data_IF_703874804037
#
_entry.id   IF_703874804037
#
_cell.length_a   1.000
_cell.length_b   1.000
_cell.length_c   1.000
_cell.angle_alpha   90.00
_cell.angle_beta   90.00
_cell.angle_gamma   90.00
#
_symmetry.space_group_name_H-M   'P 1'
#
loop_
_entity.id
_entity.type
_entity.pdbx_description
1 polymer ?
#
# COMPACT_ATOMS: atom_id res chain seq x y z
N UNK A 1 -21.58 42.47 -2.17
CA UNK A 1 -20.60 43.38 -2.95
C UNK A 1 -19.11 42.58 -3.01
N UNK A 2 -19.54 40.69 -3.23
CA UNK A 2 -18.24 40.15 -4.02
C UNK A 2 -19.21 39.15 -4.00
N UNK A 3 -19.74 39.53 -5.27
CA UNK A 3 -19.95 38.17 -6.23
C UNK A 3 -20.60 38.65 -7.59
N UNK A 4 -19.75 39.45 -8.25
CA UNK A 4 -19.61 40.15 -9.29
C UNK A 4 -18.34 40.45 -10.03
N UNK A 5 -17.33 39.69 -9.04
CA UNK A 5 -15.61 39.74 -9.54
C UNK A 5 -15.41 38.84 -10.34
N UNK A 6 -15.62 37.61 -10.85
CA UNK A 6 -15.38 36.46 -11.31
C UNK A 6 -16.02 36.20 -12.94
N UNK A 7 -17.26 37.30 -13.61
CA UNK A 7 -17.65 36.97 -14.86
C UNK A 7 -17.00 37.90 -15.76
N UNK A 8 -15.86 37.89 -15.78
CA UNK A 8 -15.13 38.89 -16.39
C UNK A 8 -13.78 38.87 -17.18
N UNK A 9 -13.17 37.20 -17.37
CA UNK A 9 -12.24 36.74 -17.57
C UNK A 9 -12.24 36.05 -19.30
N UNK A 10 -13.85 35.56 -19.63
CA UNK A 10 -14.05 34.67 -20.44
C UNK A 10 -14.64 35.58 -22.24
N UNK A 11 -14.53 36.78 -22.19
CA UNK A 11 -15.03 36.83 -23.01
C UNK A 11 -14.09 38.28 -23.85
N UNK A 12 -12.99 37.51 -25.05
CA UNK A 12 -12.27 38.33 -25.99
C UNK A 12 -11.28 37.46 -26.81
N UNK A 13 -11.44 36.82 -27.60
CA UNK A 13 -10.94 36.73 -28.94
C UNK A 13 -11.33 35.81 -29.76
N UNK A 14 -12.29 35.84 -30.53
CA UNK A 14 -12.85 35.72 -32.00
C UNK A 14 -13.50 36.65 -32.94
N UNK A 15 -12.83 37.01 -33.74
CA UNK A 15 -13.17 37.09 -34.89
C UNK A 15 -12.10 37.56 -36.39
N UNK A 16 -11.72 37.89 -37.22
CA UNK A 16 -11.15 37.61 -38.28
C UNK A 16 -10.53 38.75 -38.61
N UNK A 17 -9.41 38.66 -39.28
CA UNK A 17 -8.93 39.18 -41.14
C UNK A 17 -8.60 38.06 -41.86
N UNK A 18 -8.80 39.07 -43.26
CA UNK A 18 -9.38 37.98 -44.48
C UNK A 18 -7.87 38.00 -45.42
N UNK A 19 -8.41 37.11 -46.19
CA UNK A 19 -7.18 36.34 -47.04
C UNK A 19 -6.23 37.72 -47.98
N UNK A 20 -5.09 37.62 -48.53
CA UNK A 20 -4.92 37.70 -49.94
C UNK A 20 -3.97 36.69 -50.05
N UNK A 21 -4.51 36.22 -51.65
CA UNK A 21 -3.23 35.77 -52.65
C UNK A 21 -2.66 36.85 -53.47
N UNK A 22 -1.64 36.61 -53.40
CA UNK A 22 -0.79 36.89 -54.78
C UNK A 22 0.73 36.28 -54.97
N UNK A 23 0.88 35.58 -56.13
CA UNK A 23 1.53 34.74 -56.78
C UNK A 23 3.07 34.83 -56.58
N UNK A 24 3.80 33.62 -56.69
CA UNK A 24 5.03 33.75 -57.78
C UNK A 24 6.31 33.91 -57.66
N UNK A 25 7.42 32.44 -57.72
CA UNK A 25 8.68 32.90 -57.83
C UNK A 25 9.15 31.25 -57.02
N UNK A 26 9.20 30.32 -58.42
CA UNK A 26 10.20 29.76 -58.41
C UNK A 26 11.35 29.64 -58.42
N UNK A 27 12.17 28.65 -57.48
CA UNK A 27 13.49 28.46 -57.85
C UNK A 27 13.77 27.15 -57.62
N UNK A 28 14.61 26.17 -58.75
CA UNK A 28 14.69 24.64 -58.60
C UNK A 28 16.06 24.56 -58.57
N UNK A 29 15.97 23.24 -58.14
CA UNK A 29 17.48 22.17 -58.66
C UNK A 29 19.17 22.55 -57.59
N UNK A 30 19.41 21.53 -56.97
CA UNK A 30 20.36 20.53 -57.14
C UNK A 30 20.33 19.66 -55.95
N UNK A 31 20.72 18.48 -55.84
CA UNK A 31 20.96 17.43 -56.89
C UNK A 31 22.64 16.99 -56.45
N UNK A 32 23.07 16.30 -55.95
CA UNK A 32 24.60 15.14 -56.07
C UNK A 32 24.31 14.88 -54.49
N UNK A 33 24.40 13.38 -54.37
CA UNK A 33 24.94 12.06 -54.89
C UNK A 33 26.59 12.41 -54.99
N UNK A 34 27.47 11.44 -53.99
CA UNK A 34 27.09 10.06 -54.04
C UNK A 34 28.40 9.34 -52.97
N UNK A 35 27.96 8.08 -52.28
CA UNK A 35 28.94 6.99 -51.60
C UNK A 35 30.70 7.46 -51.39
N UNK A 36 30.84 6.02 -50.79
CA UNK A 36 32.13 5.38 -50.54
C UNK A 36 33.16 5.45 -49.75
N UNK A 37 34.24 5.08 -49.09
CA UNK A 37 33.86 3.74 -48.71
C UNK A 37 34.77 3.04 -47.33
N UNK A 38 34.36 2.00 -46.78
CA UNK A 38 35.42 1.60 -46.56
C UNK A 38 36.67 1.54 -45.84
N UNK A 39 37.78 0.65 -45.28
CA UNK A 39 37.10 -0.53 -44.32
C UNK A 39 38.31 -0.65 -43.39
N UNK A 40 38.33 -1.45 -42.57
CA UNK A 40 39.40 -2.03 -41.59
C UNK A 40 39.51 -1.68 -40.14
N UNK A 41 39.12 -2.08 -38.87
CA UNK A 41 38.84 -3.07 -38.36
C UNK A 41 40.03 -4.14 -38.27
N UNK A 42 40.33 -4.59 -36.89
CA UNK A 42 40.58 -5.95 -35.67
C UNK A 42 42.36 -4.64 -35.13
N UNK A 43 43.06 -5.43 -34.59
CA UNK A 43 42.30 -6.38 -33.30
C UNK A 43 43.20 -5.95 -31.42
N UNK A 44 42.58 -6.57 -30.72
CA UNK A 44 43.13 -7.65 -29.65
C UNK A 44 44.75 -7.32 -29.49
N UNK A 45 45.28 -7.52 -28.03
CA UNK A 45 44.74 -8.35 -26.05
C UNK A 45 45.76 -7.87 -26.14
N UNK A 46 44.94 -8.58 -24.57
CA UNK A 46 46.11 -9.53 -23.27
C UNK A 46 46.99 -8.84 -22.12
N UNK A 47 46.07 -8.77 -21.03
CA UNK A 47 47.06 -9.37 -19.88
C UNK A 47 48.51 -9.17 -19.75
N UNK A 48 48.89 -9.10 -18.01
CA UNK A 48 47.99 -9.33 -17.17
C UNK A 48 49.47 -8.72 -15.94
N UNK A 49 48.88 -8.54 -14.88
CA UNK A 49 50.59 -8.49 -13.38
C UNK A 49 49.80 -8.47 -12.14
N UNK A 50 49.47 -9.65 -11.52
CA UNK A 50 49.42 -9.64 -10.09
C UNK A 50 50.85 -8.55 -9.30
N UNK A 51 50.87 -7.94 -7.45
CA UNK A 51 50.56 -9.40 -6.46
C UNK A 51 50.83 -8.08 -5.59
N UNK A 52 50.22 -8.39 -4.17
CA UNK A 52 50.39 -8.46 -3.13
C UNK A 52 49.83 -7.53 -2.37
N UNK A 53 49.20 -7.66 -1.13
CA UNK A 53 49.22 -8.83 0.15
C UNK A 53 48.86 -8.25 1.04
N UNK A 54 48.32 -9.50 1.90
CA UNK A 54 47.73 -10.10 3.17
C UNK A 54 47.63 -8.92 4.45
N UNK A 55 46.16 -9.61 4.73
CA UNK A 55 45.96 -10.48 6.50
C UNK A 55 44.92 -9.85 6.72
N UNK A 56 44.47 -10.66 7.49
CA UNK A 56 42.80 -11.05 8.12
C UNK A 56 42.63 -10.20 9.36
N UNK A 57 41.47 -9.84 9.66
CA UNK A 57 40.37 -10.33 10.75
C UNK A 57 38.83 -9.74 10.63
N UNK A 58 38.56 -10.46 11.58
CA UNK A 58 37.00 -11.12 11.75
C UNK A 58 36.68 -11.19 13.01
N UNK A 59 35.89 -10.03 13.32
CA UNK A 59 34.22 -10.52 13.84
C UNK A 59 33.20 -9.43 13.78
N UNK A 60 31.85 -9.87 13.29
CA UNK A 60 30.68 -9.80 13.78
C UNK A 60 29.99 -8.38 13.54
N UNK A 61 28.94 -8.48 12.69
CA UNK A 61 27.62 -7.99 13.48
C UNK A 61 27.65 -6.68 13.87
N UNK A 62 27.25 -5.68 13.52
CA UNK A 62 26.47 -4.27 13.66
C UNK A 62 25.58 -3.89 12.80
N UNK A 63 24.37 -3.67 13.10
CA UNK A 63 23.28 -3.26 12.26
C UNK A 63 23.87 -1.44 11.89
N UNK A 64 24.02 -0.92 10.90
CA UNK A 64 24.30 0.59 10.49
C UNK A 64 22.97 0.98 9.48
N UNK A 65 22.14 1.29 9.58
CA UNK A 65 21.58 2.16 8.61
C UNK A 65 22.35 3.95 8.87
N UNK A 66 22.42 3.66 7.50
CA UNK A 66 23.39 5.00 6.47
C UNK A 66 21.80 5.68 6.22
N UNK A 67 20.60 6.51 6.17
CA UNK A 67 20.87 8.04 6.03
C UNK A 67 21.69 8.16 4.58
N UNK A 68 20.73 8.67 3.94
CA UNK A 68 20.83 9.96 2.59
C UNK A 68 19.97 10.71 2.87
N UNK A 69 19.81 12.17 3.76
CA UNK A 69 18.72 13.22 4.01
C UNK A 69 19.87 13.95 2.78
N UNK A 70 18.57 14.08 1.63
CA UNK A 70 19.32 15.76 1.09
C UNK A 70 17.79 16.42 0.90
N UNK A 71 18.10 17.35 1.76
CA UNK A 71 17.48 18.48 1.75
C UNK A 71 16.92 19.74 0.57
N UNK A 72 15.80 19.66 0.90
CA UNK A 72 14.87 20.91 0.99
C UNK A 72 14.44 21.55 1.80
N UNK A 73 14.99 22.33 2.51
CA UNK A 73 14.81 23.44 3.48
C UNK A 73 13.70 24.40 2.99
N UNK A 74 12.31 24.77 3.56
CA UNK A 74 11.56 25.72 3.26
C UNK A 74 9.85 26.07 3.94
N UNK A 75 9.72 26.00 5.37
CA UNK A 75 9.13 26.88 6.55
C UNK A 75 9.40 26.32 7.50
N UNK A 76 9.59 27.67 8.32
CA UNK A 76 9.74 28.35 9.25
C UNK A 76 8.74 27.36 10.68
N UNK A 77 9.77 27.36 11.68
CA UNK A 77 9.22 27.19 12.71
C UNK A 77 8.64 28.62 13.82
N UNK A 78 7.65 28.07 14.04
CA UNK A 78 7.18 29.09 15.30
C UNK A 78 6.09 28.29 16.33
N UNK A 79 6.62 27.92 17.41
CA UNK A 79 5.36 27.33 18.74
C UNK A 79 5.03 28.19 18.88
N UNK A 80 3.24 27.82 19.11
CA UNK A 80 2.68 28.25 20.17
C UNK A 80 1.69 27.74 20.24
N UNK A 81 1.47 26.70 21.34
CA UNK A 81 0.70 26.04 22.02
C UNK A 81 -1.12 26.47 21.60
N UNK A 82 -1.25 25.76 20.11
CA UNK A 82 -3.09 25.87 19.84
C UNK A 82 -3.60 24.02 19.98
N UNK A 83 -4.50 24.18 20.63
CA UNK A 83 -5.02 22.67 19.88
C UNK A 83 -5.13 22.59 18.73
N UNK A 84 -4.22 21.78 18.28
CA UNK A 84 -3.84 21.86 16.55
C UNK A 84 -5.62 21.60 16.25
N UNK A 85 -6.11 21.76 15.29
CA UNK A 85 -7.25 21.33 14.67
C UNK A 85 -6.77 20.40 13.58
N UNK A 86 -6.53 19.05 13.82
CA UNK A 86 -6.45 18.06 12.77
C UNK A 86 -6.74 18.48 11.37
N UNK A 87 -5.73 18.87 10.36
CA UNK A 87 -5.68 19.27 9.05
C UNK A 87 -6.39 17.81 8.23
N UNK A 88 -7.34 18.02 7.96
CA UNK A 88 -8.18 16.68 7.09
C UNK A 88 -7.93 16.75 5.47
N UNK A 89 -7.60 15.81 4.93
CA UNK A 89 -7.61 15.80 3.30
C UNK A 89 -8.83 16.36 3.12
N UNK A 90 -8.83 17.48 1.59
CA UNK A 90 -10.05 18.27 1.88
C UNK A 90 -10.74 17.11 0.21
N UNK A 91 -12.04 16.76 0.57
CA UNK A 91 -12.83 16.53 -0.79
C UNK A 91 -13.00 17.67 -1.87
N UNK A 92 -12.24 17.14 -3.26
CA UNK A 92 -12.62 18.46 -3.89
C UNK A 92 -13.96 18.18 -4.55
N UNK A 93 -14.33 18.97 -5.85
CA UNK A 93 -15.71 18.86 -6.54
C UNK A 93 -14.87 17.72 -7.81
N UNK A 94 -13.47 18.01 -7.69
CA UNK A 94 -12.89 17.40 -9.37
C UNK A 94 -13.12 15.80 -8.68
N UNK A 95 -12.86 15.41 -7.62
CA UNK A 95 -12.55 13.86 -7.20
C UNK A 95 -13.53 13.33 -7.57
N UNK A 96 -15.13 14.11 -7.20
CA UNK A 96 -16.10 13.39 -7.17
C UNK A 96 -16.60 13.30 -8.82
N UNK A 97 -16.04 14.35 -9.50
CA UNK A 97 -16.78 14.55 -11.12
C UNK A 97 -16.10 13.32 -11.90
N UNK A 98 -16.88 12.39 -11.82
CA UNK A 98 -16.47 11.17 -12.88
C UNK A 98 -17.32 11.79 -14.46
N UNK A 99 -17.74 12.64 -14.79
CA UNK A 99 -17.87 12.95 -16.16
C UNK A 99 -16.79 13.64 -17.12
N UNK A 100 -16.85 12.96 -18.59
CA UNK A 100 -16.30 13.47 -19.67
C UNK A 100 -16.55 13.19 -20.63
N UNK A 101 -16.09 14.15 -21.83
CA UNK A 101 -16.88 13.89 -23.40
C UNK A 101 -16.09 13.25 -24.20
N UNK A 102 -16.79 12.33 -24.25
CA UNK A 102 -15.72 10.70 -24.78
C UNK A 102 -15.51 10.92 -26.45
N UNK A 103 -15.94 12.16 -27.11
CA UNK A 103 -15.79 12.39 -28.22
C UNK A 103 -14.56 13.70 -28.70
N UNK A 104 -13.75 13.92 -27.07
CA UNK A 104 -13.23 14.96 -26.94
C UNK A 104 -11.40 14.00 -26.56
N UNK A 105 -12.33 12.62 -25.76
CA UNK A 105 -10.75 12.29 -25.30
C UNK A 105 -10.20 11.53 -25.98
N UNK A 106 -8.69 11.32 -25.90
CA UNK A 106 -8.48 10.15 -26.81
C UNK A 106 -8.21 8.41 -26.11
N UNK A 107 -8.49 7.69 -27.23
CA UNK A 107 -8.76 6.08 -26.56
C UNK A 107 -7.72 5.28 -27.08
N UNK A 108 -7.56 4.58 -25.97
CA UNK A 108 -6.01 3.58 -25.80
C UNK A 108 -6.98 2.43 -25.52
N UNK A 109 -6.81 1.98 -27.18
CA UNK A 109 -7.34 0.48 -27.24
C UNK A 109 -5.99 -0.71 -26.85
N UNK A 110 -6.12 -1.29 -25.77
CA UNK A 110 -5.40 -2.07 -25.88
C UNK A 110 -5.26 -3.16 -26.40
N UNK A 111 -4.09 -3.70 -27.30
CA UNK A 111 -3.80 -5.00 -27.47
C UNK A 111 -2.58 -5.94 -27.31
N UNK A 112 -2.97 -7.14 -27.47
CA UNK A 112 -1.52 -8.21 -27.20
C UNK A 112 -0.57 -7.44 -26.98
N UNK A 113 0.58 -7.93 -26.18
CA UNK A 113 1.92 -7.06 -26.19
C UNK A 113 1.81 -5.57 -26.49
N UNK A 114 0.91 -4.75 -25.49
CA UNK A 114 1.25 -3.00 -26.12
C UNK A 114 2.32 -2.96 -25.60
N UNK A 115 3.06 -3.24 -25.13
CA UNK A 115 4.03 -2.71 -24.03
C UNK A 115 4.29 -1.47 -23.48
N UNK A 116 4.87 -0.29 -23.45
CA UNK A 116 4.54 0.75 -22.48
C UNK A 116 3.93 2.17 -23.37
N UNK A 117 3.04 2.10 -22.63
CA UNK A 117 1.99 3.28 -23.66
C UNK A 117 2.18 4.63 -23.04
N UNK A 118 2.45 6.30 -23.81
CA UNK A 118 3.14 6.98 -22.50
C UNK A 118 2.06 8.03 -22.76
N UNK A 119 1.12 8.36 -21.45
CA UNK A 119 0.43 9.65 -21.45
C UNK A 119 1.77 10.90 -21.26
N UNK A 120 1.75 12.01 -22.07
CA UNK A 120 2.72 13.12 -21.59
C UNK A 120 2.02 14.35 -22.17
N UNK A 121 1.07 14.73 -21.87
CA UNK A 121 0.17 15.56 -22.00
C UNK A 121 -1.42 15.90 -21.25
N UNK A 122 -1.38 16.60 -20.48
CA UNK A 122 -2.77 16.51 -19.81
C UNK A 122 -4.25 16.29 -20.68
N UNK A 123 -4.95 15.92 -20.30
CA UNK A 123 -6.22 15.46 -20.85
C UNK A 123 -6.83 14.05 -20.18
N UNK A 124 -7.86 13.74 -21.02
CA UNK A 124 -8.67 12.84 -20.74
C UNK A 124 -8.50 11.49 -21.62
N UNK A 125 -8.17 9.94 -21.30
CA UNK A 125 -7.83 9.33 -22.01
C UNK A 125 -8.79 7.88 -21.96
N UNK A 126 -9.11 7.50 -22.21
CA UNK A 126 -10.13 6.21 -22.63
C UNK A 126 -9.17 4.93 -22.75
N UNK A 127 -8.78 3.90 -21.95
CA UNK A 127 -8.56 2.51 -21.90
C UNK A 127 -9.48 1.66 -21.82
N UNK A 128 -9.51 0.72 -23.29
CA UNK A 128 -10.30 -0.27 -23.53
C UNK A 128 -9.87 -1.38 -23.89
N UNK A 129 -10.13 -2.72 -23.48
CA UNK A 129 -9.68 -3.64 -24.30
C UNK A 129 -8.44 -4.66 -23.55
N UNK A 130 -7.40 -5.45 -23.57
CA UNK A 130 -6.88 -6.32 -22.99
C UNK A 130 -5.52 -6.60 -23.36
N UNK A 131 -4.11 -6.72 -22.78
CA UNK A 131 -3.23 -6.78 -22.90
C UNK A 131 -2.62 -7.52 -21.76
N UNK A 132 -1.98 -8.40 -22.24
CA UNK A 132 -0.82 -9.77 -21.26
C UNK A 132 0.80 -9.07 -21.34
N UNK A 133 0.93 -7.80 -21.74
CA UNK A 133 2.10 -7.59 -21.57
C UNK A 133 1.90 -5.99 -21.59
N UNK A 134 1.64 -4.90 -20.71
CA UNK A 134 1.16 -3.19 -20.86
C UNK A 134 1.96 -2.54 -19.67
N UNK A 135 1.95 -1.50 -20.06
CA UNK A 135 2.08 -0.26 -18.76
C UNK A 135 2.15 0.93 -19.35
N UNK A 136 1.06 1.28 -18.78
CA UNK A 136 0.50 2.95 -18.80
C UNK A 136 1.43 3.87 -18.16
N UNK A 137 2.20 4.42 -19.00
CA UNK A 137 3.13 5.55 -18.09
C UNK A 137 2.62 7.15 -18.14
N UNK A 138 2.47 7.97 -16.87
CA UNK A 138 1.96 9.44 -17.43
C UNK A 138 2.91 10.08 -16.46
N UNK A 139 3.06 10.89 -17.42
CA UNK A 139 4.66 11.90 -16.93
C UNK A 139 4.15 13.35 -17.49
N UNK A 140 3.44 13.70 -17.22
CA UNK A 140 2.80 15.37 -17.36
C UNK A 140 3.82 16.56 -16.52
N UNK A 141 3.57 17.25 -16.97
CA UNK A 141 4.13 18.15 -15.98
C UNK A 141 3.52 18.60 -14.27
N UNK A 142 3.89 19.01 -13.45
CA UNK A 142 3.35 18.74 -12.30
C UNK A 142 2.29 19.80 -11.77
N UNK A 143 1.87 20.70 -12.58
CA UNK A 143 0.81 21.77 -12.39
C UNK A 143 -0.41 20.83 -13.73
N UNK A 144 -0.18 19.90 -14.39
CA UNK A 144 -0.89 19.25 -15.50
C UNK A 144 -2.07 18.12 -14.86
N UNK A 145 -3.04 17.88 -14.94
CA UNK A 145 -3.99 16.80 -14.64
C UNK A 145 -4.07 16.02 -15.63
N UNK A 146 -4.83 14.74 -15.14
CA UNK A 146 -5.03 13.56 -16.24
C UNK A 146 -6.45 13.03 -15.68
N UNK A 147 -7.12 12.80 -16.68
CA UNK A 147 -8.14 11.84 -16.37
C UNK A 147 -8.39 10.56 -17.16
N UNK A 148 -7.45 9.73 -16.33
CA UNK A 148 -7.83 7.79 -16.96
C UNK A 148 -8.72 7.43 -16.65
N UNK A 149 -9.83 6.82 -17.97
CA UNK A 149 -10.84 6.18 -18.01
C UNK A 149 -10.51 4.76 -17.98
N UNK A 150 -10.70 4.03 -16.99
CA UNK A 150 -10.59 2.42 -17.33
C UNK A 150 -12.26 2.10 -17.64
N UNK A 151 -12.32 1.71 -19.05
CA UNK A 151 -13.45 0.99 -19.18
C UNK A 151 -13.27 -0.62 -19.90
N UNK A 152 -13.62 -1.39 -19.16
CA UNK A 152 -14.02 -3.02 -19.86
C UNK A 152 -12.48 -3.33 -20.13
N UNK A 153 -11.02 -3.18 -19.36
CA UNK A 153 -9.78 -3.12 -19.73
C UNK A 153 -9.10 -4.25 -19.01
N UNK A 154 -8.07 -4.53 -19.24
CA UNK A 154 -7.18 -5.86 -18.80
C UNK A 154 -5.38 -5.46 -18.81
N UNK A 155 -4.94 -5.06 -18.02
CA UNK A 155 -3.36 -4.99 -18.06
C UNK A 155 -2.48 -5.72 -17.18
N UNK A 156 -1.95 -6.81 -17.65
CA UNK A 156 -0.65 -7.37 -17.23
C UNK A 156 0.42 -6.57 -17.43
N UNK A 157 1.08 -6.50 -16.32
CA UNK A 157 2.27 -6.33 -16.51
C UNK A 157 3.42 -7.49 -16.01
N UNK A 158 3.94 -8.26 -16.68
CA UNK A 158 4.80 -9.08 -16.34
C UNK A 158 5.99 -8.56 -15.34
N UNK A 159 6.92 -7.87 -15.39
CA UNK A 159 7.48 -7.01 -14.70
C UNK A 159 7.96 -6.10 -13.79
N UNK A 160 6.28 -5.08 -13.63
CA UNK A 160 5.96 -3.62 -13.71
C UNK A 160 4.73 -2.94 -12.91
N UNK A 161 4.36 -1.91 -12.51
CA UNK A 161 3.56 -1.68 -12.41
C UNK A 161 2.53 -2.08 -13.82
N UNK A 162 0.87 -2.08 -13.80
CA UNK A 162 0.33 -1.86 -15.05
C UNK A 162 -0.15 -0.38 -15.37
N UNK A 163 -0.40 0.12 -14.14
CA UNK A 163 -0.11 1.77 -14.38
C UNK A 163 0.67 2.52 -13.55
N UNK A 164 1.47 3.52 -13.91
CA UNK A 164 2.68 4.13 -13.12
C UNK A 164 2.61 5.34 -13.30
N UNK A 165 2.51 6.66 -12.50
CA UNK A 165 2.29 7.84 -12.53
C UNK A 165 3.79 8.33 -11.97
N UNK A 166 4.53 9.12 -13.28
CA UNK A 166 5.83 9.03 -13.03
C UNK A 166 5.55 10.82 -12.09
N UNK A 167 4.80 11.74 -13.10
CA UNK A 167 4.40 12.74 -12.40
C UNK A 167 2.93 13.47 -13.01
N UNK A 168 2.43 14.94 -12.01
CA UNK A 168 1.07 15.06 -12.68
C UNK A 168 0.96 16.12 -11.59
N UNK A 169 -0.17 17.33 -11.58
CA UNK A 169 -0.48 17.71 -10.43
C UNK A 169 -1.71 16.90 -9.71
N UNK A 170 -2.61 16.26 -10.10
CA UNK A 170 -3.22 14.97 -9.59
C UNK A 170 -3.99 14.15 -10.97
N UNK A 171 -3.98 13.22 -10.91
CA UNK A 171 -4.30 11.61 -11.83
C UNK A 171 -5.68 11.29 -11.01
N UNK A 172 -6.91 11.21 -12.33
CA UNK A 172 -8.38 10.90 -11.37
C UNK A 172 -8.63 9.66 -12.85
N UNK A 173 -8.57 8.55 -11.56
CA UNK A 173 -9.01 7.29 -12.50
C UNK A 173 -10.15 7.12 -12.22
N UNK A 174 -11.42 7.03 -13.07
CA UNK A 174 -12.59 6.77 -13.13
C UNK A 174 -12.43 5.41 -13.87
N UNK A 175 -12.93 4.07 -12.54
CA UNK A 175 -13.54 3.33 -13.08
C UNK A 175 -15.21 2.87 -13.91
N UNK A 176 -15.08 2.53 -15.39
CA UNK A 176 -16.17 1.73 -16.09
C UNK A 176 -16.20 0.53 -16.05
N UNK A 177 -17.34 -0.25 -16.32
CA UNK A 177 -17.64 -1.48 -16.69
C UNK A 177 -16.69 -2.62 -15.87
N UNK A 178 -15.81 -3.41 -15.97
CA UNK A 178 -14.95 -4.04 -15.30
C UNK A 178 -13.73 -4.39 -15.93
N UNK A 179 -12.47 -3.98 -14.70
CA UNK A 179 -11.34 -4.27 -15.18
C UNK A 179 -10.25 -4.77 -14.65
N UNK A 180 -9.24 -5.23 -15.06
CA UNK A 180 -8.20 -6.14 -14.11
C UNK A 180 -6.63 -5.23 -15.09
N UNK A 181 -6.09 -5.43 -13.18
CA UNK A 181 -4.77 -5.04 -13.61
C UNK A 181 -3.93 -5.82 -12.65
N UNK A 182 -2.75 -6.70 -13.45
CA UNK A 182 -1.82 -7.03 -12.55
C UNK A 182 -0.53 -6.67 -12.76
N UNK A 183 0.36 -7.68 -11.93
CA UNK A 183 1.69 -7.94 -11.83
C UNK A 183 2.22 -9.45 -12.43
N UNK A 184 3.23 -10.12 -12.73
CA UNK A 184 3.66 -11.18 -13.24
C UNK A 184 4.84 -11.31 -12.19
N UNK A 185 4.89 -10.84 -10.74
CA UNK A 185 5.67 -11.33 -9.68
C UNK A 185 6.78 -10.71 -9.14
N UNK A 186 6.94 -10.03 -9.89
CA UNK A 186 8.48 -9.08 -10.25
C UNK A 186 8.54 -7.59 -10.32
N UNK A 187 9.20 -6.69 -9.73
CA UNK A 187 9.12 -5.56 -9.86
C UNK A 187 10.30 -5.18 -10.37
N UNK A 188 10.73 -5.11 -11.94
CA UNK A 188 11.97 -4.88 -12.20
C UNK A 188 12.12 -2.79 -12.26
N UNK A 189 13.74 -2.70 -11.35
CA UNK A 189 13.36 -1.25 -11.76
C UNK A 189 13.39 -1.01 -12.92
N UNK A 190 12.87 0.06 -13.36
CA UNK A 190 12.96 0.80 -15.24
C UNK A 190 13.44 2.21 -14.82
N UNK A 191 13.32 2.88 -13.66
CA UNK A 191 13.96 3.96 -13.71
C UNK A 191 14.30 4.14 -11.36
N UNK A 192 14.63 5.06 -11.00
CA UNK A 192 15.06 5.50 -9.96
C UNK A 192 13.59 5.27 -8.77
N UNK A 193 12.61 5.53 -9.05
CA UNK A 193 11.17 5.33 -8.32
C UNK A 193 10.92 4.01 -7.57
N UNK A 194 11.45 3.18 -7.47
CA UNK A 194 11.30 1.94 -6.47
C UNK A 194 9.65 1.59 -7.43
N UNK A 195 9.44 1.43 -8.15
CA UNK A 195 8.11 0.77 -8.71
C UNK A 195 7.85 -0.57 -7.94
N UNK A 196 6.80 -0.59 -6.67
CA UNK A 196 6.18 -1.48 -5.94
C UNK A 196 5.20 -2.26 -5.99
N UNK A 197 4.00 -1.16 -6.58
CA UNK A 197 2.78 -2.00 -7.04
C UNK A 197 2.24 -2.21 -7.99
N UNK A 198 1.01 -2.37 -8.57
CA UNK A 198 0.04 -2.51 -9.68
C UNK A 198 -0.23 -1.33 -10.33
N UNK A 199 -0.87 -0.37 -9.56
CA UNK A 199 -1.20 0.62 -9.17
C UNK A 199 -0.12 2.07 -8.94
N UNK A 200 1.11 2.45 -9.41
CA UNK A 200 1.87 3.51 -8.58
C UNK A 200 1.73 4.18 -9.19
N UNK A 201 1.91 5.63 -8.14
CA UNK A 201 1.28 6.89 -8.41
C UNK A 201 2.84 7.63 -7.30
N UNK A 202 3.26 8.16 -7.81
CA UNK A 202 4.15 9.55 -6.91
C UNK A 202 3.40 10.94 -6.83
N UNK A 203 3.03 11.28 -7.01
CA UNK A 203 1.89 12.16 -7.66
C UNK A 203 0.36 12.22 -6.78
N UNK A 204 -0.72 13.47 -6.38
CA UNK A 204 -1.85 12.53 -6.15
C UNK A 204 -2.65 12.09 -6.88
N UNK A 205 -3.10 10.87 -6.34
CA UNK A 205 -4.33 9.97 -7.01
C UNK A 205 -5.76 10.03 -6.49
N UNK A 206 -6.77 10.28 -7.60
CA UNK A 206 -7.96 10.17 -7.14
C UNK A 206 -8.41 8.97 -8.08
N UNK A 207 -9.38 7.89 -7.24
CA UNK A 207 -10.42 7.13 -8.17
C UNK A 207 -11.17 6.76 -7.61
N UNK A 208 -12.12 7.19 -8.28
CA UNK A 208 -13.78 6.88 -8.83
C UNK A 208 -14.87 6.30 -9.70
N UNK A 209 -15.77 6.80 -10.08
CA UNK A 209 -16.62 6.23 -11.22
C UNK A 209 -17.28 4.74 -10.22
N UNK A 210 -18.43 3.97 -11.04
CA UNK A 210 -19.04 3.02 -10.45
C UNK A 210 -19.11 1.84 -10.78
N UNK A 211 -17.86 1.80 -11.57
CA UNK A 211 -17.00 0.18 -12.28
C UNK A 211 -16.41 -0.25 -11.35
N UNK A 212 -16.06 -1.22 -11.78
CA UNK A 212 -14.99 -2.82 -10.51
C UNK A 212 -13.42 -2.85 -11.42
N UNK A 213 -12.86 -3.25 -10.37
CA UNK A 213 -10.84 -2.95 -10.61
C UNK A 213 -10.86 -4.60 -9.62
N UNK A 214 -10.25 -5.48 -10.55
CA UNK A 214 -9.62 -6.62 -9.72
C UNK A 214 -8.04 -6.16 -9.89
N UNK A 215 -7.53 -5.99 -8.74
CA UNK A 215 -6.10 -5.55 -8.62
C UNK A 215 -5.48 -6.86 -8.00
N UNK A 216 -4.14 -7.66 -8.71
CA UNK A 216 -3.69 -8.89 -8.63
C UNK A 216 -2.24 -8.68 -8.45
N UNK A 217 -1.09 -8.65 -7.20
CA UNK A 217 -0.08 -8.00 -6.98
C UNK A 217 0.91 -9.37 -6.24
N UNK A 218 0.87 -10.56 -6.92
CA UNK A 218 2.17 -11.49 -6.29
C UNK A 218 3.22 -11.44 -5.80
N UNK A 219 3.59 -9.97 -6.09
CA UNK A 219 5.00 -9.29 -5.36
C UNK A 219 4.31 -8.10 -5.08
N UNK A 220 4.81 -7.28 -3.97
CA UNK A 220 4.66 -5.93 -3.44
C UNK A 220 3.60 -5.97 -3.24
N UNK A 221 2.94 -4.18 -3.42
CA UNK A 221 1.61 -3.46 -2.80
C UNK A 221 0.72 -3.77 -4.11
N UNK A 222 -0.68 -4.03 -4.10
CA UNK A 222 -1.90 -4.02 -4.46
C UNK A 222 -1.66 -2.00 -5.71
N UNK A 223 -2.12 -0.97 -4.06
CA UNK A 223 -1.95 0.73 -4.93
C UNK A 223 -0.63 1.19 -3.75
N UNK A 224 0.15 2.13 -4.48
CA UNK A 224 1.08 3.14 -4.07
C UNK A 224 0.73 4.62 -4.29
N UNK A 225 0.70 5.31 -3.31
CA UNK A 225 0.60 6.57 -3.81
C UNK A 225 1.65 7.04 -2.94
N UNK A 226 3.03 7.79 -3.31
CA UNK A 226 3.28 8.59 -2.41
C UNK A 226 3.13 9.90 -1.48
N UNK A 227 1.58 10.59 -2.59
CA UNK A 227 1.55 11.47 -1.75
C UNK A 227 -0.40 10.74 -1.38
N UNK A 228 -1.23 12.07 -1.33
CA UNK A 228 -2.55 11.97 -1.10
C UNK A 228 -3.46 10.91 -1.82
N UNK A 229 -4.23 9.91 -1.19
CA UNK A 229 -4.97 9.20 -2.16
C UNK A 229 -6.75 9.32 -1.86
N UNK A 230 -7.29 9.98 -2.86
CA UNK A 230 -8.67 9.92 -2.66
C UNK A 230 -9.53 8.85 -3.32
N UNK A 231 -10.16 7.77 -2.85
CA UNK A 231 -11.08 6.71 -3.46
C UNK A 231 -13.08 6.90 -2.65
N UNK A 232 -13.32 7.79 -4.00
CA UNK A 232 -15.05 8.12 -3.86
C UNK A 232 -15.76 7.33 -4.07
N UNK A 233 -15.48 6.32 -4.79
CA UNK A 233 -16.30 5.47 -5.51
C UNK A 233 -15.62 4.04 -6.30
N UNK A 234 -16.85 3.21 -6.33
CA UNK A 234 -16.13 1.93 -7.07
C UNK A 234 -16.38 0.84 -6.84
N UNK A 235 -15.85 -0.48 -7.36
CA UNK A 235 -15.71 -1.69 -6.73
C UNK A 235 -14.12 -2.84 -6.61
N UNK A 236 -13.57 -2.99 -5.27
CA UNK A 236 -12.27 -2.75 -5.70
C UNK A 236 -12.23 -4.66 -5.20
N UNK A 237 -11.33 -5.70 -5.84
CA UNK A 237 -10.97 -6.93 -5.24
C UNK A 237 -9.24 -6.86 -5.79
N UNK A 238 -8.70 -6.73 -4.20
CA UNK A 238 -7.72 -6.29 -4.17
C UNK A 238 -7.10 -7.86 -3.21
N UNK A 239 -5.66 -8.57 -4.17
CA UNK A 239 -4.72 -9.52 -4.07
C UNK A 239 -3.37 -8.71 -3.87
N UNK A 240 -2.76 -8.82 -2.56
CA UNK A 240 -1.32 -8.52 -2.97
C UNK A 240 -0.33 -9.09 -1.77
N UNK A 241 0.57 -9.29 -2.16
CA UNK A 241 1.41 -10.18 -1.07
C UNK A 241 1.90 -8.96 -0.45
N UNK A 242 2.36 -7.57 -0.03
CA UNK A 242 2.86 -6.59 0.45
C UNK A 242 1.34 -6.55 0.97
N UNK A 243 1.33 -4.60 1.25
CA UNK A 243 0.03 -4.09 1.21
C UNK A 243 -1.08 -4.19 0.31
N UNK A 244 -2.51 -4.00 0.82
CA UNK A 244 -3.60 -3.80 0.00
C UNK A 244 -3.38 -2.25 -0.73
N UNK A 245 -3.11 -1.32 -0.19
CA UNK A 245 -2.92 -0.40 -0.18
C UNK A 245 -2.31 0.25 0.79
N UNK A 246 -1.28 1.39 0.31
CA UNK A 246 -0.18 1.88 0.87
C UNK A 246 0.17 3.70 0.57
N UNK A 247 0.14 4.08 1.19
CA UNK A 247 0.12 6.11 0.88
C UNK A 247 1.50 6.32 1.95
N UNK A 248 2.28 7.54 1.62
CA UNK A 248 3.01 7.96 2.48
C UNK A 248 1.87 9.17 3.20
N UNK A 249 1.03 9.90 2.48
CA UNK A 249 0.61 11.27 3.20
C UNK A 249 -0.55 10.77 3.65
N UNK A 250 -1.85 10.92 3.36
CA UNK A 250 -3.35 10.35 3.40
C UNK A 250 -3.95 9.89 2.53
N UNK A 251 -5.13 9.04 2.98
CA UNK A 251 -6.04 8.42 2.33
C UNK A 251 -7.57 8.93 2.42
N UNK A 252 -8.69 9.51 2.09
CA UNK A 252 -9.91 9.66 2.00
C UNK A 252 -10.57 8.37 1.74
N UNK A 253 -11.70 8.04 2.24
CA UNK A 253 -12.25 7.06 1.04
C UNK A 253 -13.85 7.75 1.42
N UNK A 254 -14.32 7.70 0.62
CA UNK A 254 -15.78 8.64 1.21
C UNK A 254 -16.80 7.49 0.37
N UNK A 255 -17.01 6.53 -0.29
CA UNK A 255 -17.82 5.62 -0.67
C UNK A 255 -16.75 4.49 -1.17
N UNK A 256 -17.51 3.17 -1.92
CA UNK A 256 -17.29 2.11 -2.47
C UNK A 256 -17.17 1.07 -1.80
N UNK A 257 -16.66 -0.51 -2.28
CA UNK A 257 -16.60 -1.42 -1.92
C UNK A 257 -15.47 -2.29 -2.06
N UNK A 258 -14.85 -3.04 -0.94
CA UNK A 258 -13.77 -3.18 -1.19
C UNK A 258 -13.31 -4.38 -0.66
N UNK A 259 -13.15 -5.91 -1.42
CA UNK A 259 -12.76 -6.86 -0.74
C UNK A 259 -10.98 -7.19 -1.09
N UNK A 260 -9.95 -7.17 0.14
CA UNK A 260 -8.95 -7.22 0.29
C UNK A 260 -8.18 -8.00 0.95
N UNK A 261 -7.42 -8.68 0.28
CA UNK A 261 -6.39 -10.10 1.03
C UNK A 261 -5.12 -9.82 0.58
N UNK A 262 -4.57 -9.32 1.93
CA UNK A 262 -2.87 -9.40 1.51
C UNK A 262 -1.96 -9.80 2.99
N UNK A 263 -0.94 -9.79 2.48
CA UNK A 263 0.13 -10.64 3.65
C UNK A 263 0.71 -9.52 4.54
N UNK A 264 0.36 -8.07 4.14
CA UNK A 264 0.91 -7.26 5.50
C UNK A 264 -0.15 -6.84 5.43
N UNK A 265 -0.83 -5.06 5.36
CA UNK A 265 -1.28 -3.86 5.73
C UNK A 265 -2.36 -3.96 4.86
N UNK A 266 -3.69 -3.97 5.20
CA UNK A 266 -4.62 -4.06 4.03
C UNK A 266 -4.88 -2.89 3.42
N UNK A 267 -4.70 -1.70 4.56
CA UNK A 267 -4.86 -0.31 4.43
C UNK A 267 -3.86 0.24 5.38
N UNK A 268 -2.69 0.91 4.59
CA UNK A 268 -1.61 1.27 5.41
C UNK A 268 -1.34 3.16 4.69
N UNK A 269 -1.25 4.09 5.72
CA UNK A 269 -0.93 4.94 5.39
C UNK A 269 0.27 6.09 6.67
N UNK A 270 1.19 6.28 6.24
CA UNK A 270 2.13 7.35 6.82
C UNK A 270 1.37 7.90 7.88
N UNK A 271 0.55 8.76 7.16
CA UNK A 271 -0.23 9.66 7.81
C UNK A 271 -1.59 10.02 8.34
N UNK A 272 -2.59 9.98 7.67
CA UNK A 272 -4.41 9.89 7.69
C UNK A 272 -4.67 9.30 7.46
N UNK A 273 -5.32 8.17 7.85
CA UNK A 273 -6.40 7.05 7.28
C UNK A 273 -8.26 7.42 7.64
N UNK A 274 -8.81 8.53 6.38
CA UNK A 274 -9.66 8.83 6.90
C UNK A 274 -11.17 8.02 6.25
N UNK A 275 -12.22 7.58 6.75
CA UNK A 275 -13.50 7.21 6.27
C UNK A 275 -14.81 7.58 6.69
N UNK A 276 -15.36 8.09 5.33
CA UNK A 276 -16.39 8.85 5.55
C UNK A 276 -17.79 7.51 5.34
N UNK A 277 -17.23 6.55 4.71
CA UNK A 277 -18.90 5.74 4.25
C UNK A 277 -17.61 4.46 3.54
N UNK A 278 -18.69 3.49 2.85
CA UNK A 278 -18.07 2.55 1.98
C UNK A 278 -18.24 0.92 2.90
N UNK A 279 -17.72 -0.15 1.71
CA UNK A 279 -17.83 -1.71 2.91
C UNK A 279 -16.48 -1.75 2.54
N UNK A 280 -16.12 -2.96 3.54
CA UNK A 280 -14.97 -3.27 3.87
C UNK A 280 -14.63 -4.72 4.06
N UNK A 281 -14.45 -5.56 3.28
CA UNK A 281 -13.68 -6.69 3.59
C UNK A 281 -12.28 -7.17 3.82
N UNK A 282 -11.58 -7.16 4.81
CA UNK A 282 -10.38 -6.85 4.85
C UNK A 282 -9.82 -8.45 5.36
N UNK A 283 -8.71 -9.30 4.73
CA UNK A 283 -8.09 -9.93 5.50
C UNK A 283 -6.52 -9.59 5.37
N UNK A 284 -5.56 -9.08 6.25
CA UNK A 284 -4.43 -8.86 6.21
C UNK A 284 -3.37 -8.82 7.49
N UNK A 285 -2.28 -8.40 7.40
CA UNK A 285 -1.66 -8.84 9.43
C UNK A 285 -2.48 -7.80 10.06
N UNK A 286 -1.96 -6.28 9.75
CA UNK A 286 -3.18 -5.39 9.94
C UNK A 286 -4.43 -5.12 9.34
N UNK A 287 -5.29 -4.71 9.67
CA UNK A 287 -6.64 -4.41 9.03
C UNK A 287 -6.42 -3.01 8.57
N UNK A 288 -6.17 -1.90 9.56
CA UNK A 288 -6.03 -0.32 9.52
C UNK A 288 -4.88 -0.01 10.30
N UNK A 289 -4.09 0.75 9.27
CA UNK A 289 -2.71 1.53 9.82
C UNK A 289 -2.67 2.50 9.36
N UNK A 290 -2.98 3.83 10.12
CA UNK A 290 -1.66 4.73 9.99
C UNK A 290 -1.38 6.09 11.44
N UNK A 291 -0.84 6.56 11.25
CA UNK A 291 -0.37 7.75 12.67
C UNK A 291 -1.45 8.31 12.73
N UNK A 292 -2.63 8.65 11.95
CA UNK A 292 -3.89 8.88 12.49
C UNK A 292 -4.88 7.78 12.16
N UNK A 293 -6.35 7.59 12.68
CA UNK A 293 -7.29 6.64 11.57
C UNK A 293 -8.45 7.58 12.18
N UNK A 294 -9.29 7.44 11.57
CA UNK A 294 -10.63 8.30 11.99
C UNK A 294 -11.78 7.80 10.97
N UNK A 295 -12.44 6.99 11.81
CA UNK A 295 -13.94 6.52 11.19
C UNK A 295 -15.13 7.18 10.92
N UNK A 296 -15.56 8.01 10.53
CA UNK A 296 -16.45 8.39 10.74
C UNK A 296 -17.79 7.65 10.06
N UNK A 297 -17.71 6.97 9.22
CA UNK A 297 -19.10 6.03 8.83
C UNK A 297 -18.56 4.96 7.94
N UNK A 298 -19.34 3.71 7.66
CA UNK A 298 -18.86 2.87 6.54
C UNK A 298 -19.40 1.45 7.23
N UNK A 299 -18.98 0.41 6.71
CA UNK A 299 -19.54 -1.23 7.29
C UNK A 299 -18.19 -1.83 6.94
N UNK A 300 -18.08 -1.95 7.88
CA UNK A 300 -16.11 -3.02 8.17
C UNK A 300 -16.22 -4.69 8.56
N UNK A 301 -15.69 -5.18 8.07
CA UNK A 301 -15.31 -6.80 8.46
C UNK A 301 -13.94 -7.07 8.11
N UNK A 302 -13.18 -6.99 9.36
CA UNK A 302 -11.81 -6.81 9.93
C UNK A 302 -11.54 -8.85 10.49
N UNK A 303 -10.65 -9.42 9.30
CA UNK A 303 -9.80 -10.23 9.87
C UNK A 303 -8.55 -10.27 10.09
N UNK A 304 -7.91 -10.05 11.00
CA UNK A 304 -6.27 -9.49 11.20
C UNK A 304 -5.70 -10.30 11.85
N UNK A 305 -4.38 -10.68 11.55
CA UNK A 305 -3.27 -11.61 12.18
C UNK A 305 -2.38 -10.94 13.15
N UNK A 306 -2.37 -9.87 13.03
CA UNK A 306 -1.61 -8.87 13.76
C UNK A 306 -2.35 -7.66 14.93
N UNK A 307 -2.93 -6.60 14.21
CA UNK A 307 -3.79 -5.46 14.71
C UNK A 307 -4.97 -5.32 14.14
N UNK A 308 -6.23 -5.36 14.31
CA UNK A 308 -7.60 -4.79 13.50
C UNK A 308 -7.28 -3.73 13.28
N UNK A 309 -7.20 -2.82 14.15
CA UNK A 309 -6.82 -1.22 13.60
C UNK A 309 -5.27 -1.04 14.97
N UNK A 310 -4.40 -0.15 14.06
CA UNK A 310 -3.51 0.16 14.48
C UNK A 310 -3.09 1.73 14.23
N UNK A 311 -2.68 2.66 15.06
CA UNK A 311 -2.16 4.04 14.96
C UNK A 311 -0.56 3.98 15.77
N UNK A 312 -0.09 3.74 14.98
CA UNK A 312 1.65 3.92 14.94
C UNK A 312 1.81 4.88 14.78
N UNK A 313 3.49 5.60 15.27
CA UNK A 313 4.09 7.25 15.00
C UNK A 313 4.73 6.73 13.86
N UNK A 314 4.34 7.06 12.57
CA UNK A 314 5.16 6.97 11.03
C UNK A 314 5.14 8.72 10.53
N UNK A 315 4.16 9.36 11.03
CA UNK A 315 4.63 10.77 10.88
C UNK A 315 4.38 11.91 12.31
N UNK A 316 5.32 13.18 12.07
CA UNK A 316 5.32 13.84 13.22
C UNK A 316 4.07 14.75 13.05
N UNK A 317 3.32 14.82 12.19
CA UNK A 317 2.66 15.94 12.06
C UNK A 317 1.20 15.60 13.17
N UNK A 318 1.06 14.17 13.26
CA UNK A 318 -0.12 13.77 14.08
C UNK A 318 0.55 13.37 15.57
N UNK A 319 -0.31 13.18 16.49
CA UNK A 319 -0.09 12.11 17.58
C UNK A 319 -0.82 11.16 17.59
N UNK A 320 -0.30 10.06 17.43
CA UNK A 320 -1.09 8.73 17.28
C UNK A 320 -2.71 8.72 17.88
N UNK A 321 -3.71 8.50 16.93
CA UNK A 321 -4.77 8.67 17.27
C UNK A 321 -5.52 7.79 16.55
N UNK A 322 -6.75 6.53 17.35
CA UNK A 322 -7.99 6.12 16.88
C UNK A 322 -9.23 7.14 17.12
N UNK A 323 -9.74 7.42 15.85
CA UNK A 323 -10.96 7.89 16.39
C UNK A 323 -11.98 7.18 15.84
N UNK A 324 -13.37 7.04 16.69
CA UNK A 324 -14.42 6.08 15.98
C UNK A 324 -15.45 6.86 16.22
N UNK A 325 -16.28 8.04 15.15
CA UNK A 325 -17.14 8.68 15.30
C UNK A 325 -18.49 8.05 14.75
N UNK A 326 -18.10 6.75 13.88
CA UNK A 326 -19.60 5.78 13.72
C UNK A 326 -19.71 4.57 12.87
N UNK A 327 -20.31 4.61 12.12
CA UNK A 327 -19.89 2.73 11.49
C UNK A 327 -20.41 1.41 12.57
N UNK A 328 -20.09 0.40 11.56
CA UNK A 328 -20.31 -0.60 11.60
C UNK A 328 -19.26 -1.28 11.34
N UNK A 329 -18.19 -1.59 12.69
CA UNK A 329 -17.04 -2.70 12.99
C UNK A 329 -17.07 -4.02 13.46
N UNK A 330 -16.78 -4.90 12.49
CA UNK A 330 -16.55 -6.25 13.14
C UNK A 330 -15.36 -6.62 12.81
N UNK A 331 -14.98 -6.63 13.99
CA UNK A 331 -13.15 -7.09 14.12
C UNK A 331 -12.91 -8.49 14.87
N UNK A 332 -11.90 -9.18 14.11
CA UNK A 332 -11.88 -10.81 14.60
C UNK A 332 -10.85 -10.89 14.80
N UNK A 333 -9.69 -10.98 15.40
CA UNK A 333 -8.70 -11.02 15.30
C UNK A 333 -7.91 -12.88 15.31
N UNK A 334 -6.94 -12.83 15.07
CA UNK A 334 -5.66 -14.32 15.14
C UNK A 334 -5.39 -14.67 16.25
N UNK A 335 -4.71 -15.51 16.55
CA UNK A 335 -4.12 -16.00 17.44
C UNK A 335 -2.42 -15.39 18.15
N UNK A 336 -2.27 -14.69 19.04
CA UNK A 336 -1.11 -14.42 18.81
C UNK A 336 -1.08 -13.39 20.20
N UNK A 337 0.11 -12.11 20.03
CA UNK A 337 -0.25 -11.05 20.69
C UNK A 337 -0.72 -10.55 19.79
N UNK A 338 -2.02 -9.86 19.82
CA UNK A 338 -2.74 -8.87 18.84
C UNK A 338 -3.73 -8.46 19.48
N UNK A 339 -3.78 -7.20 18.76
CA UNK A 339 -4.83 -6.17 19.59
C UNK A 339 -5.94 -5.48 18.16
N UNK A 340 -7.17 -6.11 19.14
CA UNK A 340 -8.37 -5.89 18.18
C UNK A 340 -8.11 -4.19 18.35
N UNK A 341 -7.95 -3.02 18.90
CA UNK A 341 -7.35 -1.75 18.68
C UNK A 341 -6.70 -1.30 19.27
N UNK A 342 -5.43 -1.23 18.62
CA UNK A 342 -3.98 -0.65 19.06
C UNK A 342 -3.78 0.75 19.27
N UNK A 343 -3.53 1.72 19.92
CA UNK A 343 -3.28 3.18 19.72
C UNK A 343 -2.06 3.33 20.53
N UNK A 344 -0.78 3.46 20.01
CA UNK A 344 0.80 4.33 20.44
C UNK A 344 -0.07 5.68 21.06
N UNK A 345 -1.36 6.22 21.12
CA UNK A 345 -1.86 7.36 21.65
C UNK A 345 -3.06 7.28 22.14
N UNK A 346 -3.89 7.92 21.87
CA UNK A 346 -5.56 8.05 22.17
C UNK A 346 -6.38 7.34 21.25
N UNK A 347 -7.10 6.75 21.79
CA UNK A 347 -8.05 5.73 21.88
C UNK A 347 -9.65 6.69 22.33
N UNK A 348 -10.21 7.15 20.85
CA UNK A 348 -11.72 7.71 21.10
C UNK A 348 -13.05 6.60 20.53
N UNK A 349 -13.59 6.47 21.00
CA UNK A 349 -15.05 5.87 21.03
C UNK A 349 -16.14 6.77 21.19
N UNK A 350 -16.36 7.45 19.92
CA UNK A 350 -17.43 8.45 20.01
C UNK A 350 -19.01 8.06 19.39
N UNK A 351 -18.58 6.90 18.86
CA UNK A 351 -20.49 6.40 18.00
C UNK A 351 -20.07 5.11 17.65
N UNK A 352 -20.36 4.32 16.16
CA UNK A 352 -20.80 3.57 15.91
C UNK A 352 -21.59 1.81 16.42
N UNK A 353 -21.25 0.86 16.06
CA UNK A 353 -21.55 -0.73 16.51
C UNK A 353 -20.88 -1.34 15.96
N UNK A 354 -19.55 -1.33 17.48
CA UNK A 354 -18.24 -1.84 17.37
C UNK A 354 -18.49 -3.18 17.38
N UNK A 355 -17.81 -4.14 17.02
CA UNK A 355 -17.94 -5.82 17.78
C UNK A 355 -16.38 -6.40 17.19
N UNK A 356 -15.81 -6.71 18.41
CA UNK A 356 -14.32 -6.87 18.69
C UNK A 356 -14.51 -8.37 19.26
N UNK A 357 -13.93 -9.28 18.47
CA UNK A 357 -13.82 -10.67 19.22
C UNK A 357 -11.83 -10.58 19.05
N UNK A 358 -11.52 -10.42 20.06
CA UNK A 358 -10.02 -10.65 20.56
C UNK A 358 -9.56 -10.93 21.71
N UNK A 359 -8.75 -10.87 22.14
CA UNK A 359 -7.75 -11.72 23.09
C UNK A 359 -7.76 -10.41 23.82
N UNK A 360 -6.81 -9.35 23.25
CA UNK A 360 -7.47 -7.79 23.65
C UNK A 360 -7.69 -7.24 22.89
N UNK A 361 -8.62 -6.48 23.18
CA UNK A 361 -9.80 -5.89 22.11
C UNK A 361 -9.06 -4.44 22.25
N UNK A 362 -8.67 -4.13 23.07
CA UNK A 362 -8.37 -3.06 23.16
C UNK A 362 -6.67 -2.51 24.10
N UNK A 363 -5.43 -2.05 23.15
CA UNK A 363 -4.41 -1.11 23.59
C UNK A 363 -4.34 0.08 23.37
N UNK A 364 -4.00 1.48 24.41
CA UNK A 364 -3.47 2.89 24.12
C UNK A 364 -2.56 2.72 25.39
N UNK A 365 -2.11 3.96 24.37
CA UNK A 365 -0.85 4.33 25.82
C UNK A 365 -1.14 5.99 26.12
N UNK A 366 -2.24 6.57 25.69
CA UNK A 366 -2.98 7.88 25.77
C UNK A 366 -4.15 7.61 26.60
N UNK A 367 -4.75 8.58 25.90
CA UNK A 367 -5.90 9.17 26.71
C UNK A 367 -6.85 7.80 25.63
N UNK A 368 -8.02 7.59 26.64
CA UNK A 368 -8.84 5.88 26.31
C UNK A 368 -10.35 7.24 26.51
N UNK A 369 -11.28 6.83 25.65
CA UNK A 369 -12.89 7.40 25.97
C UNK A 369 -13.46 6.84 25.47
N UNK A 370 -14.49 6.07 26.32
CA UNK A 370 -16.07 5.84 25.24
C UNK A 370 -17.04 6.80 25.47
N UNK A 371 -17.24 7.40 24.73
CA UNK A 371 -18.39 8.69 24.77
C UNK A 371 -19.25 8.41 24.38
N UNK A 372 -19.86 7.25 23.44
CA UNK A 372 -20.83 6.71 22.72
C UNK A 372 -20.75 5.65 21.93
N UNK A 373 -21.77 5.29 21.59
CA UNK A 373 -21.57 4.01 20.57
C UNK A 373 -22.09 2.62 21.68
N UNK A 374 -22.00 1.61 20.53
CA UNK A 374 -22.38 0.46 21.44
C UNK A 374 -21.00 -0.60 21.19
N UNK A 375 -20.55 -0.91 21.87
CA UNK A 375 -19.25 -2.18 21.88
C UNK A 375 -19.54 -3.38 22.50
N UNK A 376 -19.55 -4.25 21.26
CA UNK A 376 -19.34 -5.66 21.99
C UNK A 376 -17.80 -6.70 21.96
N UNK A 377 -17.47 -6.82 23.17
CA UNK A 377 -16.47 -7.28 23.11
C UNK A 377 -16.50 -8.92 23.36
N UNK A 378 -16.08 -9.95 22.79
CA UNK A 378 -16.61 -11.66 22.60
C UNK A 378 -18.28 -12.08 23.04
N UNK A 379 -19.01 -11.54 22.45
CA UNK A 379 -19.82 -11.50 22.51
C UNK A 379 -20.69 -10.57 24.03
N UNK A 380 -20.36 -9.65 24.34
CA UNK A 380 -20.48 -9.29 25.64
C UNK A 380 -20.56 -7.70 25.14
N UNK A 381 -21.86 -6.97 25.65
CA UNK A 381 -21.88 -5.29 25.57
C UNK A 381 -21.06 -4.62 26.71
N UNK A 382 -19.92 -3.92 26.31
CA UNK A 382 -19.27 -3.32 27.25
C UNK A 382 -19.51 -2.25 27.50
N UNK A 383 -19.06 -1.45 29.02
CA UNK A 383 -19.14 0.40 28.71
C UNK A 383 -18.00 1.26 29.28
N UNK A 384 -16.83 -0.06 29.20
CA UNK A 384 -15.36 0.62 29.21
C UNK A 384 -14.43 0.25 28.30
N UNK A 385 -13.28 0.99 28.21
CA UNK A 385 -12.38 0.60 27.36
C UNK A 385 -11.62 -0.37 28.55
N UNK A 386 -11.08 -1.56 28.40
CA UNK A 386 -10.38 -2.17 29.37
C UNK A 386 -8.77 -2.23 28.72
N UNK A 387 -7.85 -1.14 28.99
CA UNK A 387 -6.65 -0.88 28.39
C UNK A 387 -5.71 -2.04 29.36
N UNK A 388 -4.72 -2.55 28.78
CA UNK A 388 -3.88 -3.67 29.02
C UNK A 388 -2.94 -2.71 29.76
N UNK A 389 -2.88 -1.90 30.08
CA UNK A 389 -1.56 -1.60 30.87
C UNK A 389 -1.63 -2.23 32.55
N UNK A 390 -1.27 -2.90 32.96
CA UNK A 390 -0.80 -2.84 34.18
C UNK A 390 -0.03 -4.66 33.96
N UNK A 391 1.04 -4.83 33.43
CA UNK A 391 2.17 -5.76 33.21
C UNK A 391 3.51 -5.09 34.04
N UNK A 392 4.00 -3.75 34.13
CA UNK A 392 5.18 -3.24 34.58
C UNK A 392 5.00 -1.95 35.33
N UNK A 393 4.69 -2.09 36.65
CA UNK A 393 5.12 -1.09 37.61
C UNK A 393 4.71 -2.05 39.30
N UNK A 394 5.65 -2.06 39.80
CA UNK A 394 5.40 -2.43 41.65
C UNK A 394 4.44 -1.43 42.18
N UNK A 395 4.26 -1.90 43.04
CA UNK A 395 2.54 -1.31 44.10
C UNK A 395 2.95 -0.60 44.61
N UNK A 396 2.01 0.33 44.26
CA UNK A 396 1.34 1.54 45.01
C UNK A 396 -0.04 0.86 45.82
N UNK A 397 0.19 0.44 47.06
CA UNK A 397 -0.43 0.56 47.97
C UNK A 397 -1.45 1.83 48.64
N UNK A 398 -2.36 2.64 47.92
CA UNK A 398 -2.95 3.44 48.44
C UNK A 398 -3.45 3.02 49.44
N UNK A 399 -2.60 3.74 50.71
CA UNK A 399 -3.60 3.02 52.27
C UNK A 399 -3.88 4.34 52.85
N UNK A 400 -4.39 5.00 52.25
CA UNK A 400 -5.31 6.73 52.73
C UNK A 400 -5.49 6.50 54.15
N UNK A 401 -5.29 6.29 55.20
CA UNK A 401 -5.51 6.32 56.14
C UNK A 401 -5.04 7.69 57.07
N UNK A 402 -5.91 8.42 57.81
CA UNK A 402 -5.77 9.34 58.44
C UNK A 402 -4.48 9.17 59.58
N UNK A 403 -3.25 9.92 59.50
CA UNK A 403 -2.49 10.35 60.95
C UNK A 403 -2.84 10.93 62.10
N UNK A 404 -3.06 10.20 63.32
CA UNK A 404 -3.12 10.83 64.56
C UNK A 404 -1.47 10.61 65.18
N UNK A 405 -1.51 11.63 65.81
CA UNK A 405 -0.11 11.90 66.62
C UNK A 405 0.43 11.41 67.94
N UNK A 406 1.30 10.96 68.05
CA UNK A 406 2.00 10.19 69.96
C UNK A 406 3.24 9.96 69.77
N UNK A 407 3.91 11.19 70.39
CA UNK A 407 5.71 11.06 71.42
C UNK A 407 5.71 9.84 71.89
N UNK A 408 6.85 9.15 72.10
CA UNK A 408 7.27 8.26 72.76
C UNK A 408 8.34 8.14 72.94
N UNK A 409 9.35 7.94 73.76
CA UNK A 409 11.47 7.60 73.71
C UNK A 409 11.18 6.34 73.94
N UNK A 410 12.33 5.91 73.71
CA UNK A 410 13.34 4.96 74.07
C UNK A 410 14.10 3.86 73.34
N UNK A 411 14.53 3.09 72.84
CA UNK A 411 16.46 3.66 73.09
C UNK A 411 17.39 2.36 73.29
N UNK A 412 18.03 2.69 72.90
CA UNK A 412 19.32 1.64 73.03
C UNK A 412 20.33 0.99 71.24
N UNK A 413 21.42 1.17 71.01
CA UNK A 413 21.94 0.58 70.22
C UNK A 413 22.19 -0.64 70.08
N UNK A 414 22.49 -1.80 68.73
CA UNK A 414 22.99 -3.12 69.20
C UNK A 414 23.95 -3.19 67.94
N UNK A 415 25.06 -4.00 68.46
CA UNK A 415 26.82 -3.97 67.58
C UNK A 415 26.67 -5.25 66.88
N UNK A 416 27.36 -4.83 65.47
CA UNK A 416 28.18 -6.26 65.13
C UNK A 416 28.11 -7.37 64.58
N UNK A 417 28.69 -7.79 63.42
CA UNK A 417 29.13 -9.19 63.12
C UNK A 417 29.38 -8.95 61.61
N UNK A 418 30.51 -8.93 61.55
CA UNK A 418 31.04 -10.39 60.28
C UNK A 418 31.06 -11.08 60.20
N UNK A 419 31.22 -12.36 59.65
CA UNK A 419 31.23 -13.72 59.37
C UNK A 419 31.01 -14.12 57.97
N UNK A 420 32.73 -14.21 57.27
CA UNK A 420 33.03 -15.13 56.12
C UNK A 420 31.94 -16.52 56.62
N UNK A 421 31.84 -17.37 55.44
CA UNK A 421 32.37 -18.60 55.22
C UNK A 421 31.44 -19.94 53.70
N UNK A 422 32.47 -20.46 52.99
CA UNK A 422 32.47 -20.61 51.62
C UNK A 422 31.05 -22.26 52.09
N UNK A 423 30.38 -22.04 50.52
CA UNK A 423 30.45 -23.34 50.24
C UNK A 423 29.20 -23.82 48.99
N UNK A 424 29.08 -24.01 47.97
CA UNK A 424 30.05 -24.67 46.84
C UNK A 424 29.59 -25.17 45.65
N UNK A 425 31.05 -24.97 44.66
CA UNK A 425 30.24 -25.59 43.02
C UNK A 425 30.45 -27.11 43.44
N UNK A 426 29.38 -27.42 42.13
CA UNK A 426 29.49 -28.89 41.73
C UNK A 426 29.44 -28.72 40.15
N UNK A 427 29.98 -28.62 39.42
CA UNK A 427 29.71 -28.96 38.12
C UNK A 427 30.15 -30.24 37.29
N UNK A 428 29.53 -30.43 36.03
CA UNK A 428 29.83 -31.71 35.25
C UNK A 428 29.93 -31.30 33.65
N UNK A 429 31.43 -31.10 33.17
CA UNK A 429 32.19 -30.52 32.17
C UNK A 429 31.48 -31.84 31.05
N UNK A 430 31.74 -30.93 29.99
CA UNK A 430 31.93 -31.90 28.77
C UNK A 430 33.16 -31.43 27.93
N UNK A 431 34.06 -32.36 28.15
CA UNK A 431 35.36 -32.24 27.53
C UNK A 431 35.42 -32.96 25.76
N UNK A 432 36.11 -32.09 24.90
CA UNK A 432 36.19 -32.69 23.39
C UNK A 432 36.54 -34.02 23.23
N UNK A 433 36.64 -34.43 21.54
CA UNK A 433 37.31 -35.05 20.81
C UNK A 433 37.25 -34.93 19.84
N UNK A 434 38.01 -34.57 18.18
CA UNK A 434 37.73 -35.12 17.02
C UNK A 434 37.50 -36.49 16.66
N UNK A 435 37.07 -36.62 15.27
CA UNK A 435 37.31 -37.83 14.77
C UNK A 435 36.58 -37.82 13.07
N UNK A 436 37.25 -37.19 12.11
CA UNK A 436 36.90 -37.94 10.90
C UNK A 436 36.10 -38.95 11.11
N UNK A 437 35.38 -38.94 9.88
CA UNK A 437 35.05 -40.42 8.65
C UNK A 437 33.65 -40.18 7.50
N UNK A 438 33.82 -40.34 6.32
CA UNK A 438 32.48 -40.13 5.79
C UNK A 438 31.71 -41.69 6.02
N UNK A 439 30.03 -41.49 4.89
CA UNK A 439 29.39 -42.86 5.19
C UNK A 439 28.59 -41.97 4.22
N UNK A 440 28.07 -42.97 2.90
CA UNK A 440 27.44 -42.61 2.24
C UNK A 440 25.92 -42.68 2.55
N UNK A 441 24.84 -41.94 1.96
CA UNK A 441 23.55 -42.04 1.98
C UNK A 441 22.78 -43.10 0.83
N UNK A 442 22.44 -44.23 0.88
CA UNK A 442 21.86 -44.97 0.32
C UNK A 442 20.88 -44.49 -0.99
N UNK A 443 21.01 -44.57 -2.01
CA UNK A 443 20.14 -44.84 -3.04
C UNK A 443 19.15 -45.78 -2.47
N UNK A 444 18.01 -45.94 -3.52
CA UNK A 444 16.96 -47.25 -3.78
C UNK A 444 15.98 -46.80 -2.89
N UNK A 445 14.67 -46.21 -3.93
CA UNK A 445 13.11 -47.57 -4.36
C UNK A 445 12.77 -46.60 -5.19
N UNK A 446 12.93 -47.11 -6.70
CA UNK A 446 11.68 -47.35 -7.33
C UNK A 446 11.70 -48.02 -7.57
N UNK A 447 10.10 -48.82 -7.86
CA UNK A 447 10.09 -49.48 -9.00
C UNK A 447 8.05 -49.19 -9.27
N UNK A 448 7.62 -49.87 -10.87
CA UNK A 448 7.92 -50.31 -12.11
C UNK A 448 6.68 -49.53 -12.52
N UNK A 449 7.04 -49.52 -14.07
CA UNK A 449 6.20 -49.06 -15.22
C UNK A 449 4.88 -50.49 -15.28
N UNK A 450 4.46 -49.39 -15.91
CA UNK A 450 3.69 -49.87 -16.90
C UNK A 450 2.25 -50.28 -17.05
N UNK A 451 1.30 -49.45 -17.30
CA UNK A 451 -0.23 -49.55 -18.30
C UNK A 451 -0.20 -48.82 -18.85
N UNK A 452 -0.17 -48.90 -20.40
CA UNK A 452 -1.05 -48.14 -21.80
C UNK A 452 -2.39 -48.77 -22.07
N UNK A 453 -3.31 -48.28 -21.92
CA UNK A 453 -4.35 -49.14 -22.67
C UNK A 453 -4.41 -49.68 -23.77
N UNK A 454 -4.91 -50.75 -24.20
CA UNK A 454 -4.92 -51.40 -25.65
C UNK A 454 -5.69 -50.42 -26.74
N UNK A 455 -5.01 -50.34 -27.98
CA UNK A 455 -5.32 -50.04 -29.04
C UNK A 455 -6.59 -51.34 -29.36
N UNK A 456 -7.69 -51.15 -30.03
CA UNK A 456 -8.65 -51.86 -30.87
C UNK A 456 -9.97 -51.50 -31.55
N UNK A 457 -9.43 -51.56 -32.85
CA UNK A 457 -10.16 -50.71 -33.85
C UNK A 457 -11.04 -52.03 -34.30
N UNK A 458 -11.85 -50.52 -35.35
CA UNK A 458 -13.24 -51.32 -36.10
C UNK A 458 -14.02 -52.02 -35.77
N UNK A 459 -15.54 -51.86 -36.34
CA UNK A 459 -15.53 -51.89 -37.96
C UNK A 459 -17.39 -51.19 -38.34
N UNK A 460 -17.78 -50.53 -39.13
CA UNK A 460 -18.89 -50.51 -40.27
C UNK A 460 -19.75 -51.37 -39.49
N UNK A 461 -20.75 -50.08 -39.92
CA UNK A 461 -21.94 -49.96 -40.80
C UNK A 461 -23.00 -48.99 -40.62
N UNK A 462 -23.02 -47.51 -41.03
CA UNK A 462 -23.81 -47.57 -42.50
C UNK A 462 -25.21 -47.93 -42.70
N UNK A 463 -26.10 -46.78 -43.26
CA UNK A 463 -27.36 -46.79 -43.54
C UNK A 463 -28.55 -46.08 -42.56
N UNK A 464 -29.34 -45.42 -42.82
CA UNK A 464 -30.51 -44.47 -44.16
C UNK A 464 -30.39 -43.42 -43.52
N UNK A 465 -30.37 -42.25 -43.91
CA UNK A 465 -31.64 -41.72 -45.27
C UNK A 465 -32.73 -42.04 -44.87
N UNK A 466 -33.77 -41.30 -45.01
CA UNK A 466 -33.77 -40.00 -45.67
C UNK A 466 -35.31 -39.21 -45.21
N UNK A 467 -35.76 -37.76 -45.63
CA UNK A 467 -36.64 -37.62 -45.99
C UNK A 467 -37.50 -36.76 -44.76
N UNK A 468 -37.96 -35.54 -45.41
CA UNK A 468 -38.95 -34.60 -45.81
C UNK A 468 -39.65 -33.86 -44.31
N UNK A 469 -40.37 -32.81 -44.52
CA UNK A 469 -40.05 -31.55 -45.26
C UNK A 469 -41.50 -30.50 -44.69
N UNK A 470 -41.48 -29.42 -45.48
CA UNK A 470 -41.99 -28.21 -45.24
C UNK A 470 -42.46 -27.69 -44.24
N UNK A 471 -42.65 -25.79 -44.06
CA UNK A 471 -42.03 -25.02 -45.41
C UNK A 471 -42.07 -23.71 -45.32
#
# INVERSE_FOLDING_TARGET
MKKEMYMNRKKMLALALSATMIAGGSFALAACKDKSSTDTEKAAADESADESGDAAENPQNTADSSKNAADKNGKTTSGNGSSGSVELLKLTDKDQDTSYNEAESEKIELTENAGKINITKEGTYIVTGSTNNGMIIINVGSEEDVHLILRDCEIDSPTSAAIYVVSADEVYITLEGENKLSNGGAFTAIDSNDIDSVIFSKDDLTINGSGSVEITSPAGHGIVCKDDLVLTGGTYTITAKEDGINTNDSILFTAGTYTIDCKDDAIHTDGMLEFEGGTYTIDGAEGLEGTYVMINDGDFTINASDDGINAGQKSDAYTPTIEINGGSLKITMGQGDTDGIDSNGNLYINGGNIEVNAQNPFDYDGEGQLNGGKVIVNGQETTSLTNQMMGGRGGFQNNGQNGFQGNGDNGFPGNGGQGDFRGGRGGKGRGALDGQNGGQMPDDMTPPDGMTPPDGQMSDEMTQEDDRETA
#
